data_IF_115335926991
#
_entry.id   IF_115335926991
#
_cell.length_a   1.000
_cell.length_b   1.000
_cell.length_c   1.000
_cell.angle_alpha   90.00
_cell.angle_beta   90.00
_cell.angle_gamma   90.00
#
_symmetry.space_group_name_H-M   'P 1'
#
loop_
_entity.id
_entity.type
_entity.pdbx_description
1 polymer ?
#
# COMPACT_ATOMS: atom_id res chain seq x y z
N UNK A 1 -6.69 -7.38 44.35
CA UNK A 1 -7.37 -6.83 43.08
C UNK A 1 -6.59 -5.45 42.68
N UNK A 2 -6.12 -6.10 41.74
CA UNK A 2 -4.97 -5.18 41.10
C UNK A 2 -5.71 -4.52 40.02
N UNK A 3 -5.37 -3.35 40.47
CA UNK A 3 -6.09 -1.99 39.03
C UNK A 3 -4.51 -2.13 37.55
N UNK A 4 -4.45 -3.03 37.15
CA UNK A 4 -4.13 -2.92 36.18
C UNK A 4 -4.81 -1.59 35.14
N UNK A 5 -3.88 -0.83 35.12
CA UNK A 5 -4.03 0.61 34.21
C UNK A 5 -4.71 -0.27 32.40
N UNK A 6 -6.17 -0.17 32.47
CA UNK A 6 -6.59 0.06 31.39
C UNK A 6 -6.14 0.75 30.35
N UNK A 7 -4.99 0.58 29.36
CA UNK A 7 -4.88 1.12 28.65
C UNK A 7 -5.67 1.38 27.01
N UNK A 8 -6.44 2.27 27.59
CA UNK A 8 -7.62 3.24 27.08
C UNK A 8 -6.33 3.40 24.84
N UNK A 9 -7.03 2.25 24.74
CA UNK A 9 -6.43 2.75 23.18
C UNK A 9 -7.20 3.58 22.49
N UNK A 10 -7.03 4.89 23.07
CA UNK A 10 -7.51 6.32 22.36
C UNK A 10 -6.61 6.28 21.30
N UNK A 11 -7.02 5.15 19.77
CA UNK A 11 -6.22 5.41 18.70
C UNK A 11 -6.56 6.50 18.11
N UNK A 12 -5.86 8.10 18.48
CA UNK A 12 -5.52 8.85 17.83
C UNK A 12 -4.93 8.89 16.93
N UNK A 13 -5.25 10.00 15.55
CA UNK A 13 -4.01 10.25 15.14
C UNK A 13 -2.75 10.49 15.49
N UNK A 14 -2.01 9.77 14.68
CA UNK A 14 -0.14 9.88 14.37
C UNK A 14 0.45 10.34 13.72
N UNK A 15 0.57 11.61 14.44
CA UNK A 15 1.45 12.81 13.50
C UNK A 15 2.64 12.49 13.18
N UNK A 16 3.38 11.62 14.05
CA UNK A 16 4.46 10.95 13.54
C UNK A 16 4.87 10.30 12.22
N UNK A 17 3.54 9.41 12.17
CA UNK A 17 3.54 8.81 11.09
C UNK A 17 3.81 9.15 9.56
N UNK A 18 2.82 10.34 9.93
CA UNK A 18 2.33 11.13 9.28
C UNK A 18 3.58 11.76 8.36
N UNK A 19 4.62 12.49 9.11
CA UNK A 19 5.37 12.80 9.22
C UNK A 19 6.87 11.98 8.32
N UNK A 20 6.51 10.82 8.67
CA UNK A 20 7.65 9.83 8.61
C UNK A 20 7.02 9.37 6.82
N UNK A 21 5.87 9.17 7.01
CA UNK A 21 5.40 8.95 5.35
C UNK A 21 5.55 10.33 4.13
N UNK A 22 5.78 11.76 5.06
CA UNK A 22 5.41 12.73 4.53
C UNK A 22 7.10 12.48 3.72
N UNK A 23 8.15 12.29 4.72
CA UNK A 23 9.45 12.08 4.02
C UNK A 23 9.93 11.26 3.27
N UNK A 24 9.31 10.11 3.65
CA UNK A 24 9.49 8.86 2.62
C UNK A 24 8.95 9.38 0.96
N UNK A 25 8.41 9.76 0.77
CA UNK A 25 7.68 10.38 0.04
C UNK A 25 8.29 11.62 -1.29
N UNK A 26 9.43 12.92 -0.32
CA UNK A 26 10.60 13.19 -0.38
C UNK A 26 11.60 12.64 -1.07
N UNK A 27 12.17 11.42 -0.36
CA UNK A 27 12.99 10.39 -0.15
C UNK A 27 12.90 9.54 -1.80
N UNK A 28 11.61 9.04 -1.92
CA UNK A 28 11.48 8.59 -2.82
C UNK A 28 11.11 9.58 -4.37
N UNK A 29 10.71 10.72 -4.22
CA UNK A 29 11.29 11.73 -5.44
C UNK A 29 12.34 12.11 -5.78
N UNK A 30 13.17 12.61 -4.78
CA UNK A 30 14.90 12.77 -5.13
C UNK A 30 15.18 11.57 -5.53
N UNK A 31 15.34 10.40 -4.93
CA UNK A 31 15.84 8.79 -5.93
C UNK A 31 15.36 8.70 -6.99
N UNK A 32 13.99 8.99 -7.50
CA UNK A 32 14.01 9.05 -9.01
C UNK A 32 13.82 10.04 -10.05
N UNK A 33 14.52 11.17 -9.12
CA UNK A 33 15.48 12.34 -9.97
C UNK A 33 16.67 12.39 -10.00
N UNK A 34 17.68 10.86 -9.87
CA UNK A 34 18.36 10.12 -10.49
C UNK A 34 19.47 11.04 -9.10
N UNK A 35 19.42 11.77 -7.93
CA UNK A 35 20.29 12.35 -7.37
C UNK A 35 21.20 11.32 -6.81
N UNK A 36 22.53 11.79 -7.16
CA UNK A 36 23.57 10.86 -7.28
C UNK A 36 24.02 10.27 -5.52
N UNK A 37 23.62 11.39 -4.61
CA UNK A 37 23.69 10.52 -3.10
C UNK A 37 22.52 10.14 -2.27
N UNK A 38 21.72 10.14 -2.87
CA UNK A 38 20.24 9.31 -2.60
C UNK A 38 20.20 8.01 -3.03
N UNK A 39 21.53 7.35 -2.78
CA UNK A 39 21.22 6.06 -2.80
C UNK A 39 20.16 5.07 -1.48
N UNK A 40 19.71 3.75 -2.17
CA UNK A 40 18.62 3.09 -1.03
C UNK A 40 17.37 3.70 -1.51
N UNK A 41 16.84 4.99 -2.19
CA UNK A 41 15.45 5.29 -2.14
C UNK A 41 14.30 3.82 -2.35
N UNK A 42 14.55 3.02 -2.65
CA UNK A 42 13.74 2.33 -2.57
C UNK A 42 13.42 1.50 -1.47
N UNK A 43 14.17 1.31 -0.40
CA UNK A 43 13.83 0.94 0.77
C UNK A 43 12.61 2.01 1.07
N UNK A 44 12.52 2.66 0.68
CA UNK A 44 11.48 3.65 1.19
C UNK A 44 10.15 2.89 1.08
N UNK A 45 9.90 2.30 0.08
CA UNK A 45 9.26 1.62 -0.39
C UNK A 45 8.18 0.06 0.66
N UNK A 46 9.36 -0.48 0.86
CA UNK A 46 9.33 -1.37 2.12
C UNK A 46 8.66 -0.48 3.49
N UNK A 47 9.57 0.48 3.73
CA UNK A 47 9.04 1.27 4.75
C UNK A 47 7.07 1.63 4.66
N UNK A 48 6.54 2.20 3.35
CA UNK A 48 5.49 2.17 3.55
C UNK A 48 4.89 0.86 3.43
N UNK A 49 5.14 -0.03 3.01
CA UNK A 49 4.69 -1.53 3.04
C UNK A 49 4.25 -1.66 4.77
N UNK A 50 5.92 -1.61 5.62
CA UNK A 50 5.55 -1.77 7.16
C UNK A 50 4.76 -0.66 8.09
N UNK A 51 4.49 0.33 7.43
CA UNK A 51 3.96 1.71 7.82
C UNK A 51 2.55 0.98 7.82
N UNK A 52 1.99 0.75 6.76
CA UNK A 52 0.45 0.29 6.10
C UNK A 52 -0.09 -0.64 6.56
N UNK A 53 1.28 -1.64 6.82
CA UNK A 53 0.53 -3.28 7.80
C UNK A 53 0.76 -3.05 9.18
N UNK A 54 1.07 -2.08 9.72
CA UNK A 54 1.11 -1.49 11.44
C UNK A 54 -0.14 -1.14 11.34
N UNK A 55 -0.43 -0.19 10.76
CA UNK A 55 -1.79 0.84 10.86
C UNK A 55 -3.06 0.09 10.89
N UNK A 56 -2.79 -1.05 9.75
CA UNK A 56 -4.44 -1.76 9.73
C UNK A 56 -4.62 -2.73 10.69
N UNK A 57 -3.05 -3.40 11.10
CA UNK A 57 -3.49 -4.65 12.45
C UNK A 57 -3.79 -3.78 13.46
N UNK A 58 -3.09 -2.45 14.08
CA UNK A 58 -3.60 -1.78 15.03
C UNK A 58 -5.14 -1.16 14.65
N UNK A 59 -5.62 -0.82 13.80
CA UNK A 59 -7.07 -0.47 12.96
C UNK A 59 -7.89 -2.02 13.54
N UNK A 60 -7.53 -3.16 13.25
CA UNK A 60 -8.29 -4.50 13.43
C UNK A 60 -8.42 -5.20 14.61
N UNK A 61 -7.65 -4.34 15.18
CA UNK A 61 -7.38 -4.91 16.84
C UNK A 61 -7.89 -4.40 17.33
N UNK A 62 -8.19 -3.34 17.67
CA UNK A 62 -8.50 -2.21 18.13
C UNK A 62 -10.17 -2.28 17.71
N UNK A 63 -10.76 -2.58 16.54
CA UNK A 63 -11.84 -2.55 16.22
C UNK A 63 -12.96 -4.45 16.98
N UNK A 64 -11.73 -4.91 17.38
CA UNK A 64 -12.18 -6.38 17.90
C UNK A 64 -11.87 -6.24 19.14
N UNK A 65 -11.42 -5.54 19.77
CA UNK A 65 -11.31 -5.27 21.02
C UNK A 65 -12.48 -4.57 21.62
N UNK A 66 -12.90 -3.38 20.39
CA UNK A 66 -14.06 -2.56 21.17
C UNK A 66 -15.46 -3.62 21.10
N UNK A 67 -15.60 -3.99 20.09
CA UNK A 67 -17.28 -4.72 19.18
C UNK A 67 -16.70 -6.48 19.19
N UNK A 68 -15.22 -7.11 19.65
CA UNK A 68 -15.64 -8.60 19.30
C UNK A 68 -15.49 -8.87 18.17
N UNK A 69 -15.86 -8.28 17.09
CA UNK A 69 -15.74 -8.38 15.28
C UNK A 69 -15.19 -7.25 14.75
N UNK A 70 -14.58 -7.80 13.54
CA UNK A 70 -14.15 -6.76 12.54
C UNK A 70 -15.19 -6.85 11.59
N UNK A 71 -15.41 -5.42 11.32
CA UNK A 71 -16.28 -5.57 9.66
C UNK A 71 -15.48 -5.03 8.24
N UNK A 72 -15.46 -6.31 7.64
CA UNK A 72 -14.59 -6.23 7.00
C UNK A 72 -15.36 -5.24 5.69
N UNK A 73 -16.51 -5.27 5.64
CA UNK A 73 -17.43 -4.09 4.67
C UNK A 73 -17.07 -2.79 4.64
N UNK A 74 -17.32 -2.73 6.48
CA UNK A 74 -16.65 -1.36 6.75
C UNK A 74 -15.30 -0.32 6.45
N UNK A 75 -14.92 -0.86 6.64
CA UNK A 75 -13.05 -1.17 6.44
C UNK A 75 -12.81 -0.89 4.95
N UNK A 76 -13.63 -1.90 3.89
CA UNK A 76 -13.54 -1.68 2.45
C UNK A 76 -14.51 -0.72 1.74
N UNK A 77 -14.97 0.02 2.17
CA UNK A 77 -15.90 0.73 1.68
C UNK A 77 -15.51 2.33 2.28
N UNK A 78 -14.31 2.14 3.32
CA UNK A 78 -13.67 3.35 4.05
C UNK A 78 -12.40 4.08 3.24
N UNK A 79 -11.83 2.80 2.70
CA UNK A 79 -10.71 2.25 1.76
C UNK A 79 -11.14 2.77 0.61
N UNK A 80 -12.12 2.13 -0.13
CA UNK A 80 -12.28 2.01 -1.59
C UNK A 80 -12.65 3.97 -1.65
N UNK A 81 -13.75 4.38 -1.13
CA UNK A 81 -13.91 5.91 -1.01
C UNK A 81 -12.87 6.70 -0.76
N UNK A 82 -11.44 6.43 -0.33
CA UNK A 82 -10.68 6.89 -0.12
C UNK A 82 -9.65 6.95 -1.49
N UNK A 83 -9.00 5.91 -1.75
CA UNK A 83 -8.35 5.46 -2.72
C UNK A 83 -8.67 5.85 -4.58
N UNK A 84 -9.96 5.31 -4.89
CA UNK A 84 -10.95 5.07 -6.16
C UNK A 84 -10.86 6.90 -6.42
N UNK A 85 -10.94 7.70 -6.09
CA UNK A 85 -11.44 8.94 -6.69
C UNK A 85 -9.54 9.45 -6.79
N UNK A 86 -9.10 9.57 -6.15
CA UNK A 86 -7.91 9.75 -6.62
C UNK A 86 -6.64 8.48 -7.81
N UNK A 87 -7.26 7.65 -7.53
CA UNK A 87 -6.35 6.94 -8.52
C UNK A 87 -7.17 6.89 -9.90
N UNK A 88 -7.96 7.13 -10.15
CA UNK A 88 -9.08 7.43 -10.93
C UNK A 88 -8.85 8.63 -11.77
N UNK A 89 -8.55 9.91 -10.97
CA UNK A 89 -7.81 10.90 -11.82
C UNK A 89 -6.73 10.59 -12.28
N UNK A 90 -5.63 10.16 -11.54
CA UNK A 90 -4.13 9.79 -11.74
C UNK A 90 -4.38 9.62 -12.94
N UNK A 91 -5.02 8.38 -13.08
CA UNK A 91 -4.86 7.31 -14.25
C UNK A 91 -5.51 8.04 -15.51
N UNK A 92 -6.59 8.88 -15.31
CA UNK A 92 -7.28 9.29 -16.41
C UNK A 92 -5.98 10.93 -16.69
N UNK A 93 -5.77 11.16 -15.99
CA UNK A 93 -4.42 12.34 -16.11
C UNK A 93 -3.26 12.17 -17.14
N UNK A 94 -3.01 10.35 -16.34
CA UNK A 94 -2.16 9.93 -17.13
C UNK A 94 -2.20 9.44 -18.48
N UNK A 95 -3.40 8.90 -18.71
CA UNK A 95 -4.04 8.52 -19.89
C UNK A 95 -4.00 9.78 -21.21
N UNK A 96 -4.76 11.03 -20.32
CA UNK A 96 -4.69 12.42 -21.05
C UNK A 96 -3.18 12.65 -21.82
N UNK A 97 -2.11 12.56 -20.58
CA UNK A 97 -1.06 13.41 -20.85
C UNK A 97 -0.33 12.17 -22.07
N UNK A 98 -0.28 11.25 -21.76
CA UNK A 98 0.38 10.06 -23.01
C UNK A 98 -0.04 10.19 -24.27
N UNK A 99 -1.47 10.28 -24.36
CA UNK A 99 -2.39 10.37 -25.42
C UNK A 99 -1.94 11.37 -26.38
N UNK A 100 -1.86 12.74 -25.70
CA UNK A 100 -1.77 14.09 -26.05
C UNK A 100 0.34 14.39 -26.22
N UNK A 101 0.77 14.11 -25.30
CA UNK A 101 2.43 13.91 -25.32
C UNK A 101 3.11 12.46 -25.53
N UNK A 102 3.32 11.82 -26.41
CA UNK A 102 3.35 10.40 -26.60
C UNK A 102 5.23 10.53 -26.80
N UNK A 103 5.94 10.95 -25.48
CA UNK A 103 7.38 11.63 -25.49
C UNK A 103 8.23 10.14 -25.67
N UNK A 104 7.56 8.72 -25.66
CA UNK A 104 8.51 7.92 -26.22
C UNK A 104 8.47 7.46 -27.64
N UNK A 105 7.40 8.03 -28.32
CA UNK A 105 6.45 7.66 -29.46
C UNK A 105 6.22 5.82 -29.12
N UNK A 106 5.90 5.24 -28.16
CA UNK A 106 5.18 3.87 -27.51
C UNK A 106 3.78 3.90 -27.71
N UNK A 107 2.76 3.71 -28.24
CA UNK A 107 1.57 3.54 -27.60
C UNK A 107 1.93 2.27 -26.54
N UNK A 108 0.91 2.59 -25.49
CA UNK A 108 0.48 1.23 -24.42
C UNK A 108 -0.35 0.47 -24.80
N UNK A 109 -0.29 -0.74 -24.47
CA UNK A 109 -1.49 -2.13 -25.24
C UNK A 109 -2.19 -1.68 -24.20
N UNK A 110 -3.34 -2.18 -24.60
CA UNK A 110 -4.54 -2.33 -23.61
C UNK A 110 -5.03 -2.86 -22.60
N UNK A 111 -3.84 -4.35 -22.43
CA UNK A 111 -3.44 -4.64 -21.21
C UNK A 111 -2.38 -4.10 -19.96
N UNK A 112 -1.70 -3.24 -20.58
CA UNK A 112 -0.83 -2.09 -19.90
C UNK A 112 -2.14 -1.30 -19.03
N UNK A 113 -3.05 -0.64 -19.52
CA UNK A 113 -3.99 0.05 -19.33
C UNK A 113 -4.61 -0.75 -18.29
N UNK A 114 -4.82 -1.80 -18.21
CA UNK A 114 -5.92 -2.58 -17.60
C UNK A 114 -4.75 -3.29 -16.46
N UNK A 115 -4.19 -3.41 -16.30
CA UNK A 115 -2.79 -3.74 -15.28
C UNK A 115 -2.92 -2.59 -13.91
N UNK A 116 -2.81 -1.61 -14.39
CA UNK A 116 -2.63 -0.50 -13.85
C UNK A 116 -4.10 -0.01 -12.47
N UNK A 117 -5.48 -0.31 -14.36
CA UNK A 117 -6.28 -0.29 -13.12
C UNK A 117 -7.24 -1.18 -12.39
N UNK A 118 -6.77 -2.50 -12.65
CA UNK A 118 -7.06 -3.27 -11.82
C UNK A 118 -6.14 -4.01 -10.68
N UNK A 119 -5.30 -2.93 -10.61
CA UNK A 119 -4.23 -3.01 -9.34
C UNK A 119 -3.33 -4.26 -9.71
N UNK A 120 -3.31 -5.08 -10.85
CA UNK A 120 -2.17 -5.96 -10.75
C UNK A 120 -0.71 -6.04 -11.53
N UNK A 121 -0.35 -4.36 -11.64
CA UNK A 121 0.68 -3.74 -12.43
C UNK A 121 2.20 -4.99 -11.70
N UNK A 122 1.97 -5.06 -10.45
CA UNK A 122 3.23 -5.92 -10.51
C UNK A 122 3.24 -7.27 -10.51
N UNK A 123 1.82 -8.04 -10.99
CA UNK A 123 1.77 -9.35 -11.88
C UNK A 123 2.00 -8.96 -12.98
N UNK A 124 1.79 -8.57 -13.65
CA UNK A 124 2.40 -7.87 -15.11
C UNK A 124 3.70 -7.88 -15.50
N UNK A 125 3.84 -6.55 -14.44
CA UNK A 125 5.47 -6.72 -14.99
C UNK A 125 6.40 -7.81 -14.19
N UNK A 126 6.18 -9.23 -13.20
CA UNK A 126 6.74 -9.78 -13.24
C UNK A 126 6.54 -11.13 -14.61
N UNK A 127 5.08 -11.39 -15.07
CA UNK A 127 5.45 -12.21 -15.74
C UNK A 127 6.40 -11.74 -17.64
N UNK A 128 6.06 -10.27 -17.62
CA UNK A 128 6.89 -9.60 -18.72
C UNK A 128 8.77 -10.02 -18.42
N UNK A 129 9.07 -10.59 -17.63
CA UNK A 129 10.09 -10.35 -17.21
C UNK A 129 11.10 -9.57 -16.84
N UNK A 130 10.07 -8.01 -16.16
CA UNK A 130 10.82 -7.14 -16.11
C UNK A 130 11.24 -6.97 -14.50
N UNK A 131 12.78 -7.21 -13.93
CA UNK A 131 13.20 -7.06 -12.72
C UNK A 131 12.66 -5.69 -12.06
N UNK A 132 12.35 -5.20 -10.73
CA UNK A 132 12.60 -4.30 -10.19
C UNK A 132 13.81 -3.09 -10.32
N UNK A 133 14.77 -3.46 -10.81
CA UNK A 133 16.03 -2.68 -11.92
C UNK A 133 15.99 -2.42 -12.57
N UNK A 134 14.83 -3.27 -13.59
CA UNK A 134 15.10 -2.92 -15.15
C UNK A 134 13.89 -1.54 -15.24
N UNK A 135 12.75 -1.73 -14.32
CA UNK A 135 11.71 -0.78 -14.66
C UNK A 135 12.13 0.53 -14.73
N UNK A 136 13.27 1.12 -14.95
CA UNK A 136 13.45 2.50 -14.79
C UNK A 136 14.14 3.21 -16.23
N UNK A 137 13.79 2.13 -17.33
CA UNK A 137 14.35 2.29 -18.83
C UNK A 137 13.03 2.12 -19.53
N UNK A 138 11.65 1.77 -18.91
CA UNK A 138 10.64 1.20 -20.28
C UNK A 138 9.71 2.32 -20.43
N UNK A 139 10.38 3.52 -20.60
CA UNK A 139 9.18 4.06 -21.08
C UNK A 139 7.32 4.14 -20.79
N UNK A 140 6.95 3.38 -19.78
CA UNK A 140 6.09 3.10 -19.32
C UNK A 140 5.41 3.90 -18.21
N UNK A 141 4.07 4.72 -18.09
CA UNK A 141 4.23 5.58 -17.17
C UNK A 141 3.73 4.86 -16.05
N UNK A 142 2.67 3.74 -16.25
CA UNK A 142 2.10 2.99 -15.12
C UNK A 142 2.90 2.09 -14.17
N UNK A 143 4.59 2.14 -14.91
CA UNK A 143 4.74 1.19 -14.04
C UNK A 143 4.82 1.50 -12.45
N UNK A 144 5.10 2.35 -12.05
CA UNK A 144 5.18 3.09 -10.74
C UNK A 144 4.05 2.45 -9.99
N UNK A 145 3.09 1.93 -10.11
CA UNK A 145 1.79 1.40 -10.11
C UNK A 145 1.92 0.20 -8.92
N UNK A 146 3.00 -0.53 -9.27
CA UNK A 146 3.33 -1.91 -8.87
C UNK A 146 3.25 -2.20 -7.51
N UNK A 147 4.11 -1.10 -6.64
CA UNK A 147 3.90 -0.87 -5.28
C UNK A 147 2.29 -0.73 -4.54
N UNK A 148 1.66 -0.02 -5.63
CA UNK A 148 0.35 0.53 -5.19
C UNK A 148 -0.42 -0.87 -5.29
N UNK A 149 -0.07 -1.42 -6.73
CA UNK A 149 -1.10 -3.11 -6.71
C UNK A 149 -0.34 -3.63 -5.56
N UNK A 150 0.62 -4.42 -5.67
CA UNK A 150 0.81 -4.84 -4.44
C UNK A 150 0.33 -4.64 -3.12
N UNK A 151 0.62 -2.95 -3.04
CA UNK A 151 -0.36 -2.55 -1.66
C UNK A 151 -1.49 -3.11 -1.07
N UNK A 152 -2.61 -2.80 -2.22
CA UNK A 152 -3.95 -3.18 -2.53
C UNK A 152 -4.01 -4.52 -1.93
N UNK A 153 -3.58 -5.53 -3.19
CA UNK A 153 -3.39 -6.78 -2.72
C UNK A 153 -3.35 -7.14 -1.19
N UNK A 154 -2.45 -7.05 -0.62
CA UNK A 154 -2.00 -7.12 0.66
C UNK A 154 -3.35 -6.57 1.43
N UNK A 155 -4.21 -5.39 1.06
CA UNK A 155 -5.33 -4.78 1.98
C UNK A 155 -6.54 -5.86 1.85
N UNK A 156 -6.55 -6.56 0.67
CA UNK A 156 -7.80 -7.08 0.33
C UNK A 156 -7.59 -8.37 1.47
N UNK A 157 -6.43 -8.95 1.20
CA UNK A 157 -6.01 -10.52 1.79
C UNK A 157 -5.75 -10.19 3.82
N UNK A 158 -5.14 -9.43 3.85
CA UNK A 158 -4.30 -8.96 5.31
C UNK A 158 -5.61 -9.25 6.35
N UNK A 159 -7.01 -8.25 5.99
CA UNK A 159 -7.83 -7.92 7.13
C UNK A 159 -8.45 -9.08 7.26
N UNK A 160 -8.93 -10.17 6.10
CA UNK A 160 -9.90 -11.19 6.19
C UNK A 160 -8.83 -12.13 7.47
N UNK A 161 -7.32 -12.57 6.84
CA UNK A 161 -6.38 -13.30 8.04
C UNK A 161 -6.57 -12.81 9.33
N UNK A 162 -6.60 -12.04 9.69
CA UNK A 162 -6.42 -10.96 11.01
C UNK A 162 -7.88 -11.28 11.86
N UNK A 163 -9.04 -11.37 11.00
CA UNK A 163 -10.04 -11.52 11.58
C UNK A 163 -10.35 -13.59 11.57
N UNK A 164 -9.78 -14.00 10.69
CA UNK A 164 -9.68 -15.47 11.15
C UNK A 164 -9.10 -15.83 12.28
N UNK A 165 -8.06 -15.15 12.65
CA UNK A 165 -6.65 -15.82 13.41
C UNK A 165 -7.31 -15.44 14.76
N UNK A 166 -7.94 -14.02 14.70
CA UNK A 166 -8.47 -13.34 16.24
C UNK A 166 -9.93 -14.25 16.43
N UNK A 167 -10.89 -14.92 15.28
CA UNK A 167 -11.51 -15.70 15.59
C UNK A 167 -11.48 -17.21 16.27
N UNK A 168 -10.22 -17.28 16.10
CA UNK A 168 -9.74 -18.97 16.63
C UNK A 168 -9.27 -18.59 18.09
N UNK A 169 -9.61 -17.32 18.81
CA UNK A 169 -8.62 -16.90 19.82
C UNK A 169 -7.49 -17.02 19.83
N UNK A 170 -7.07 -16.58 18.68
CA UNK A 170 -5.15 -15.83 18.47
C UNK A 170 -5.27 -15.24 19.38
N UNK A 171 -4.30 -14.54 19.99
CA UNK A 171 -3.91 -13.68 21.14
C UNK A 171 -3.60 -12.32 20.42
N UNK A 172 -3.82 -11.16 20.34
CA UNK A 172 -3.63 -10.00 19.80
C UNK A 172 -1.70 -10.18 19.03
N UNK A 173 -1.09 -10.42 20.34
CA UNK A 173 0.46 -10.88 20.08
C UNK A 173 0.83 -11.86 18.76
N UNK A 174 -0.29 -12.74 18.54
CA UNK A 174 -0.32 -13.57 17.62
C UNK A 174 -0.37 -13.03 16.28
N UNK A 175 -1.13 -12.00 15.96
CA UNK A 175 -2.13 -11.67 15.38
C UNK A 175 -0.40 -10.26 14.69
N UNK A 176 -0.05 -9.66 15.58
CA UNK A 176 1.21 -9.25 15.63
C UNK A 176 2.29 -9.43 15.17
N UNK A 177 2.71 -11.51 14.92
CA UNK A 177 3.78 -12.13 14.90
C UNK A 177 3.26 -12.22 13.32
N UNK A 178 2.51 -12.83 12.82
CA UNK A 178 1.52 -12.90 11.69
C UNK A 178 2.03 -11.36 11.12
N UNK A 179 2.05 -10.80 10.63
CA UNK A 179 2.35 -9.54 10.28
C UNK A 179 4.39 -9.22 10.13
N UNK A 180 5.14 -9.73 11.29
CA UNK A 180 6.36 -9.57 11.60
C UNK A 180 6.76 -10.56 10.53
N UNK A 181 6.03 -11.61 10.05
CA UNK A 181 6.07 -12.59 8.96
C UNK A 181 5.89 -12.31 7.63
N UNK A 182 4.88 -11.83 7.18
CA UNK A 182 4.60 -11.28 5.90
C UNK A 182 5.25 -9.57 5.30
N UNK A 183 5.89 -9.09 6.64
CA UNK A 183 6.28 -7.92 6.32
C UNK A 183 8.00 -8.05 5.88
#
# INVERSE_FOLDING_TARGET
>A
MSDEPRIESRLGHLPALDGVRGLAVIIVLLYHHSITWMTGGELTVSMFFTLSGFLITRLMVSEWDKSGTISLRSFYERRARRLFPASFVVLLAVVVIWTLFPGSGRRLAPWEWFSGLAYYENIYLQSAGKSYGGLFGLGNPLQHLWSLSLEEQVYLVFPVLCLLALRKKATPSAVWKLFAVLA
#
